data_IF_452862510018
#
_entry.id   IF_452862510018
#
_cell.length_a   1.000
_cell.length_b   1.000
_cell.length_c   1.000
_cell.angle_alpha   90.00
_cell.angle_beta   90.00
_cell.angle_gamma   90.00
#
_symmetry.space_group_name_H-M   'P 1'
#
loop_
_entity.id
_entity.type
_entity.pdbx_description
1 polymer ?
#
# COMPACT_ATOMS: atom_id res chain seq x y z
N UNK A 1 16.08 -10.97 -29.59
CA UNK A 1 15.40 -11.30 -28.18
C UNK A 1 15.61 -12.45 -28.51
N UNK A 2 15.18 -13.17 -29.21
CA UNK A 2 15.02 -15.01 -28.55
C UNK A 2 16.17 -15.85 -28.65
N UNK A 3 17.82 -15.20 -28.93
CA UNK A 3 19.07 -15.66 -28.75
C UNK A 3 19.56 -15.63 -27.34
N UNK A 4 19.44 -14.30 -26.51
CA UNK A 4 19.50 -13.96 -25.02
C UNK A 4 18.27 -15.20 -24.44
N UNK A 5 17.22 -15.20 -24.36
CA UNK A 5 16.24 -15.56 -23.48
C UNK A 5 16.58 -17.18 -23.61
N UNK A 6 17.03 -17.99 -25.11
CA UNK A 6 17.52 -18.88 -25.29
C UNK A 6 18.39 -19.64 -24.79
N UNK A 7 19.62 -18.76 -24.40
CA UNK A 7 20.73 -19.31 -23.25
C UNK A 7 20.56 -19.56 -22.27
N UNK A 8 20.02 -20.80 -21.62
CA UNK A 8 19.75 -21.45 -20.47
C UNK A 8 21.50 -21.05 -19.21
N UNK A 9 22.42 -21.25 -19.45
CA UNK A 9 23.70 -20.79 -18.85
C UNK A 9 23.66 -19.48 -18.87
N UNK A 10 23.53 -18.53 -19.67
CA UNK A 10 23.34 -17.13 -19.13
C UNK A 10 22.35 -16.65 -18.30
N UNK A 11 21.38 -17.42 -18.43
CA UNK A 11 20.31 -17.29 -17.46
C UNK A 11 20.73 -18.05 -15.96
N UNK A 12 20.78 -18.65 -16.24
CA UNK A 12 21.61 -19.67 -14.90
C UNK A 12 22.47 -18.48 -13.99
N UNK A 13 23.33 -18.23 -15.12
CA UNK A 13 24.19 -17.36 -14.45
C UNK A 13 24.11 -15.67 -13.80
N UNK A 14 22.77 -15.37 -14.19
CA UNK A 14 21.98 -13.87 -13.47
C UNK A 14 21.01 -14.51 -12.27
N UNK A 15 20.57 -15.03 -12.77
CA UNK A 15 19.43 -15.28 -11.90
C UNK A 15 19.61 -16.40 -10.27
N UNK A 16 20.41 -16.90 -10.78
CA UNK A 16 20.65 -18.02 -9.74
C UNK A 16 21.41 -17.32 -8.14
N UNK A 17 22.74 -16.34 -8.78
CA UNK A 17 23.09 -15.47 -7.27
C UNK A 17 21.84 -14.86 -6.24
N UNK A 18 20.88 -13.85 -7.34
CA UNK A 18 19.99 -13.40 -7.10
C UNK A 18 19.16 -14.03 -6.06
N UNK A 19 18.78 -15.20 -6.90
CA UNK A 19 17.80 -16.49 -6.27
C UNK A 19 18.44 -17.68 -5.12
N UNK A 20 20.01 -17.32 -4.82
CA UNK A 20 20.29 -17.80 -3.59
C UNK A 20 20.34 -16.92 -2.76
N UNK A 21 20.52 -15.63 -2.70
CA UNK A 21 20.69 -14.61 -1.58
C UNK A 21 19.35 -14.44 -1.30
N UNK A 22 17.89 -14.00 -2.22
CA UNK A 22 16.07 -14.20 -1.94
C UNK A 22 16.36 -15.42 -1.31
N UNK A 23 16.47 -16.63 -1.42
CA UNK A 23 16.26 -17.90 -1.12
C UNK A 23 16.90 -17.67 0.87
N UNK A 24 17.84 -17.48 1.14
CA UNK A 24 18.83 -17.61 2.42
C UNK A 24 17.92 -16.32 3.10
N UNK A 25 17.48 -15.04 2.67
CA UNK A 25 16.98 -14.06 3.45
C UNK A 25 16.00 -14.26 3.37
N UNK A 26 14.97 -14.24 3.01
CA UNK A 26 13.25 -14.13 2.36
C UNK A 26 12.71 -15.58 2.88
N UNK A 27 12.89 -17.16 2.09
CA UNK A 27 12.52 -17.83 2.06
C UNK A 27 12.95 -19.08 3.10
N UNK A 28 14.41 -18.95 4.05
CA UNK A 28 14.75 -19.65 4.77
C UNK A 28 13.99 -19.31 5.96
N UNK A 29 14.06 -17.51 6.33
CA UNK A 29 13.01 -17.08 7.89
C UNK A 29 12.14 -17.70 7.46
N UNK A 30 11.23 -17.04 6.43
CA UNK A 30 9.44 -17.61 6.58
C UNK A 30 9.45 -18.84 7.11
N UNK A 31 10.02 -19.99 6.40
CA UNK A 31 9.71 -21.52 6.76
C UNK A 31 10.41 -21.81 7.89
N UNK A 32 11.29 -21.14 8.03
CA UNK A 32 11.64 -21.10 10.09
C UNK A 32 10.30 -20.20 11.27
N UNK A 33 10.11 -19.04 10.24
CA UNK A 33 8.37 -19.10 11.15
C UNK A 33 7.39 -19.75 11.27
N UNK A 34 7.02 -20.78 10.19
CA UNK A 34 6.01 -21.25 9.78
C UNK A 34 6.61 -22.58 10.77
N UNK A 35 7.46 -22.88 11.36
CA UNK A 35 8.00 -24.19 11.63
C UNK A 35 7.94 -23.60 13.25
N UNK A 36 8.22 -22.33 13.50
CA UNK A 36 8.39 -21.88 15.02
C UNK A 36 6.76 -21.57 15.28
N UNK A 37 5.45 -21.42 14.18
CA UNK A 37 4.24 -21.24 14.23
C UNK A 37 3.95 -22.44 15.14
N UNK A 38 4.19 -23.60 15.27
CA UNK A 38 3.83 -24.79 16.05
C UNK A 38 3.98 -25.06 17.38
N UNK A 39 5.23 -24.35 17.85
CA UNK A 39 5.64 -24.00 18.96
C UNK A 39 5.13 -23.01 19.95
N UNK A 40 4.80 -23.75 21.08
CA UNK A 40 4.49 -21.90 22.06
C UNK A 40 5.76 -21.78 22.81
N UNK A 41 6.14 -20.56 23.76
CA UNK A 41 7.42 -20.21 24.33
C UNK A 41 8.06 -19.46 23.61
N UNK A 42 9.43 -19.19 24.08
CA UNK A 42 10.78 -18.78 23.51
C UNK A 42 11.55 -19.82 23.05
N UNK A 43 12.41 -19.71 21.68
CA UNK A 43 13.47 -20.42 22.26
C UNK A 43 14.64 -20.80 22.64
N UNK A 44 15.16 -21.46 23.39
CA UNK A 44 16.14 -21.82 25.13
C UNK A 44 15.07 -21.56 26.12
N UNK A 45 13.83 -21.24 26.34
CA UNK A 45 12.94 -21.00 27.60
C UNK A 45 11.80 -21.72 27.35
N UNK A 46 11.23 -22.79 27.95
CA UNK A 46 10.19 -23.34 27.53
C UNK A 46 9.87 -23.88 26.35
N UNK A 47 10.43 -24.43 25.23
CA UNK A 47 9.91 -24.42 24.38
C UNK A 47 9.05 -25.54 23.88
N UNK A 48 7.85 -25.91 23.83
CA UNK A 48 6.96 -26.74 23.92
C UNK A 48 6.15 -27.00 23.03
N UNK A 49 6.22 -28.23 21.83
CA UNK A 49 5.21 -28.16 21.18
C UNK A 49 3.83 -27.85 21.15
N UNK A 50 3.19 -26.78 20.38
CA UNK A 50 1.88 -26.70 20.69
C UNK A 50 1.02 -27.26 19.54
N UNK A 51 1.35 -27.71 18.39
CA UNK A 51 0.40 -28.21 17.31
C UNK A 51 -0.36 -27.02 17.12
N UNK A 52 -1.73 -26.92 16.68
CA UNK A 52 -2.58 -26.04 16.16
C UNK A 52 -2.82 -24.77 17.09
N UNK A 53 -2.60 -25.30 18.77
CA UNK A 53 -3.36 -24.32 19.61
C UNK A 53 -3.16 -22.60 19.33
N UNK A 54 -1.97 -22.26 18.94
CA UNK A 54 -1.27 -21.02 18.51
C UNK A 54 -2.64 -20.70 17.27
N UNK A 55 -3.24 -21.22 16.19
CA UNK A 55 -3.68 -20.68 15.23
C UNK A 55 -5.27 -21.11 15.81
N UNK A 56 -5.94 -21.94 16.87
CA UNK A 56 -6.81 -22.00 17.31
C UNK A 56 -7.46 -20.68 18.13
N UNK A 57 -6.23 -20.67 18.93
CA UNK A 57 -6.19 -18.67 20.04
C UNK A 57 -6.33 -17.57 18.80
N UNK A 58 -5.23 -17.45 17.54
CA UNK A 58 -5.14 -16.42 16.92
C UNK A 58 -6.51 -16.43 16.50
N UNK A 59 -7.65 -17.13 15.98
CA UNK A 59 -9.16 -17.23 15.67
C UNK A 59 -9.78 -17.32 16.49
N UNK A 60 -9.80 -16.80 18.01
CA UNK A 60 -10.69 -16.88 18.95
C UNK A 60 -10.32 -15.02 19.16
N UNK A 61 -8.94 -14.53 18.33
CA UNK A 61 -8.77 -12.96 19.22
C UNK A 61 -9.29 -12.01 18.39
N UNK A 62 -10.16 -11.19 19.29
CA UNK A 62 -10.36 -10.27 18.54
C UNK A 62 -10.13 -9.39 18.15
N UNK A 63 -8.87 -8.83 18.87
CA UNK A 63 -7.49 -7.93 18.16
C UNK A 63 -7.34 -8.37 16.93
N UNK A 64 -6.90 -9.81 16.47
CA UNK A 64 -6.77 -10.82 15.26
C UNK A 64 -7.43 -9.99 14.35
N UNK A 65 -8.77 -10.63 14.45
CA UNK A 65 -10.12 -10.64 13.99
C UNK A 65 -10.57 -9.20 13.20
N UNK A 66 -10.32 -8.71 14.37
CA UNK A 66 -10.33 -6.58 13.73
C UNK A 66 -9.12 -6.14 13.26
N UNK A 67 -8.24 -6.30 13.82
CA UNK A 67 -6.99 -6.11 12.84
C UNK A 67 -7.20 -6.94 11.35
N UNK A 68 -7.34 -7.75 11.05
CA UNK A 68 -7.70 -8.75 9.82
C UNK A 68 -8.48 -8.05 8.99
N UNK A 69 -9.95 -7.81 9.44
CA UNK A 69 -11.09 -7.06 9.06
C UNK A 69 -10.71 -5.83 8.68
N UNK A 70 -10.19 -5.10 9.25
CA UNK A 70 -9.52 -3.69 8.91
C UNK A 70 -8.19 -3.72 7.80
N UNK A 71 -7.23 -4.96 7.67
CA UNK A 71 -6.46 -4.87 6.55
C UNK A 71 -7.67 -5.18 5.44
N UNK A 72 -8.48 -6.13 5.46
CA UNK A 72 -9.12 -6.54 4.33
C UNK A 72 -9.84 -5.11 3.49
N UNK A 73 -10.65 -4.61 4.27
CA UNK A 73 -11.20 -3.40 3.90
C UNK A 73 -10.00 -2.60 3.33
N UNK A 74 -8.89 -2.20 3.80
CA UNK A 74 -8.07 -1.52 3.38
C UNK A 74 -7.34 -1.66 1.80
N UNK A 75 -7.09 -2.65 1.81
CA UNK A 75 -6.12 -3.57 0.91
C UNK A 75 -7.60 -3.49 -0.73
N UNK A 76 -8.70 -3.84 -0.17
CA UNK A 76 -9.68 -3.85 -1.11
C UNK A 76 -10.41 -2.56 -1.65
N UNK A 77 -9.96 -1.42 -1.03
CA UNK A 77 -10.40 -0.01 -0.98
C UNK A 77 -9.39 0.79 -1.48
N UNK A 78 -7.74 0.26 -1.34
CA UNK A 78 -7.11 0.68 -1.91
C UNK A 78 -6.62 0.23 -3.04
N UNK A 79 -6.53 -1.09 -3.47
CA UNK A 79 -6.47 -1.68 -4.53
C UNK A 79 -7.13 -1.22 -5.65
N UNK A 80 -9.01 -1.38 -5.45
CA UNK A 80 -9.89 -0.61 -6.42
C UNK A 80 -9.42 0.79 -6.40
N UNK A 81 -9.45 1.63 -6.01
CA UNK A 81 -9.14 2.99 -6.14
C UNK A 81 -8.12 3.34 -6.60
N UNK A 82 -6.79 2.87 -6.28
CA UNK A 82 -5.54 2.69 -7.33
C UNK A 82 -5.64 2.31 -8.71
N UNK A 83 -6.16 1.30 -8.69
CA UNK A 83 -6.38 0.83 -10.54
C UNK A 83 -7.69 1.57 -11.33
N UNK A 84 -8.34 1.73 -10.64
CA UNK A 84 -9.48 2.89 -10.99
C UNK A 84 -8.80 3.68 -11.63
N UNK A 85 -8.95 4.71 -10.76
CA UNK A 85 -8.06 6.10 -11.44
C UNK A 85 -7.33 6.04 -11.59
N UNK A 86 -6.23 4.84 -11.56
CA UNK A 86 -4.77 5.22 -12.63
C UNK A 86 -5.08 4.40 -14.41
N UNK A 87 -6.50 3.71 -13.88
CA UNK A 87 -7.14 3.55 -15.56
C UNK A 87 -7.76 4.49 -16.23
N UNK A 88 -8.73 5.37 -15.17
CA UNK A 88 -8.92 6.62 -15.30
C UNK A 88 -8.28 7.68 -15.84
N UNK A 89 -7.16 7.86 -15.33
CA UNK A 89 -6.06 9.02 -15.67
C UNK A 89 -5.47 8.56 -17.15
N UNK A 90 -4.96 7.34 -17.12
CA UNK A 90 -4.75 6.51 -18.71
C UNK A 90 -5.78 7.40 -19.93
N UNK A 91 -7.12 6.35 -19.44
CA UNK A 91 -7.80 7.32 -20.93
C UNK A 91 -8.18 8.27 -20.81
N UNK A 92 -7.91 9.26 -19.95
CA UNK A 92 -7.87 10.55 -20.27
C UNK A 92 -6.86 11.78 -21.00
N UNK A 93 -5.73 11.00 -20.46
CA UNK A 93 -4.26 10.78 -21.57
C UNK A 93 -4.47 10.54 -22.41
N UNK A 94 -4.93 9.27 -22.92
CA UNK A 94 -5.33 9.02 -24.18
C UNK A 94 -6.00 9.62 -25.14
N UNK A 95 -7.38 9.94 -24.18
CA UNK A 95 -8.81 10.35 -25.67
C UNK A 95 -9.01 12.20 -25.12
N UNK A 96 -8.66 12.66 -24.08
CA UNK A 96 -9.16 13.66 -24.09
C UNK A 96 -7.86 14.67 -24.00
N UNK A 97 -6.39 14.58 -23.20
CA UNK A 97 -5.35 15.40 -22.88
C UNK A 97 -4.66 15.39 -23.70
N UNK A 98 -4.88 16.60 -24.66
CA UNK A 98 -4.09 16.69 -25.72
C UNK A 98 -2.70 17.41 -26.02
N UNK A 99 -2.74 18.53 -25.59
CA UNK A 99 -2.01 19.14 -25.53
C UNK A 99 -1.05 19.83 -24.04
N UNK A 100 -1.44 19.40 -23.21
CA UNK A 100 -0.72 19.52 -21.74
C UNK A 100 -0.97 18.10 -21.11
N UNK A 101 -0.37 17.17 -21.82
CA UNK A 101 -0.71 15.39 -21.51
C UNK A 101 0.27 15.50 -20.95
N UNK A 102 1.70 15.70 -21.27
CA UNK A 102 3.32 15.50 -20.57
C UNK A 102 3.19 16.52 -19.58
N UNK A 103 2.61 17.55 -19.08
CA UNK A 103 2.99 17.98 -17.95
C UNK A 103 1.58 17.67 -16.73
N UNK A 104 0.72 17.27 -17.38
CA UNK A 104 -0.16 16.56 -16.16
C UNK A 104 0.53 15.16 -15.79
N UNK A 105 0.77 14.41 -16.94
CA UNK A 105 1.17 13.26 -16.25
C UNK A 105 2.32 13.56 -14.97
N UNK A 106 3.14 14.26 -15.58
CA UNK A 106 4.34 14.50 -14.68
C UNK A 106 3.87 14.69 -13.55
N UNK A 107 2.59 15.81 -13.24
CA UNK A 107 2.67 16.16 -11.77
C UNK A 107 1.68 15.07 -11.36
N UNK A 108 0.85 14.29 -11.98
CA UNK A 108 -0.14 12.61 -11.60
C UNK A 108 1.17 12.17 -10.91
N UNK A 109 2.41 11.40 -11.81
CA UNK A 109 3.09 10.51 -10.99
C UNK A 109 3.93 11.14 -10.01
N UNK A 110 4.31 13.10 -9.97
CA UNK A 110 5.24 13.55 -8.73
C UNK A 110 5.20 12.50 -7.36
N UNK A 111 3.76 12.31 -6.46
CA UNK A 111 3.32 12.11 -5.51
C UNK A 111 4.43 10.62 -5.03
N UNK A 112 4.43 9.62 -6.23
CA UNK A 112 5.17 8.20 -6.03
C UNK A 112 6.58 8.38 -5.77
N UNK A 113 7.51 9.59 -5.87
CA UNK A 113 8.29 9.79 -5.76
C UNK A 113 9.02 10.29 -4.63
N UNK A 114 8.09 10.84 -3.32
CA UNK A 114 7.56 11.33 -2.36
C UNK A 114 8.40 10.43 -1.55
N UNK A 115 9.28 10.87 -0.67
CA UNK A 115 9.08 10.11 0.80
C UNK A 115 8.21 9.47 1.42
N UNK A 116 7.85 8.25 2.08
CA UNK A 116 6.72 8.12 2.58
C UNK A 116 6.36 9.32 4.04
N UNK A 117 7.43 9.21 4.60
CA UNK A 117 7.70 10.14 5.48
C UNK A 117 7.34 11.60 5.32
N UNK A 118 7.55 12.30 4.26
CA UNK A 118 7.19 13.77 3.92
C UNK A 118 5.73 13.84 3.58
N UNK A 119 4.62 12.01 2.67
CA UNK A 119 4.03 12.50 2.05
C UNK A 119 2.71 12.04 3.80
N UNK A 120 3.17 11.59 4.83
CA UNK A 120 2.69 11.39 6.12
C UNK A 120 2.43 12.54 6.81
N UNK A 121 3.59 13.76 6.80
CA UNK A 121 3.39 14.53 7.26
C UNK A 121 2.47 15.71 6.24
N UNK A 122 2.38 15.78 5.08
CA UNK A 122 1.43 16.46 4.26
C UNK A 122 0.36 15.99 4.73
N UNK A 123 -0.12 15.07 4.52
CA UNK A 123 -1.56 14.75 4.91
C UNK A 123 -2.09 14.68 6.43
N UNK A 124 -1.32 14.77 7.19
CA UNK A 124 -1.56 14.94 8.65
C UNK A 124 -1.66 16.34 8.78
N UNK A 125 -0.97 16.92 8.55
CA UNK A 125 -1.35 18.75 7.90
C UNK A 125 -2.95 18.99 7.36
N UNK A 126 -3.04 18.38 5.88
CA UNK A 126 -4.24 18.29 5.54
C UNK A 126 -5.50 18.07 6.37
N UNK A 127 -4.79 17.17 7.01
CA UNK A 127 -6.32 16.46 7.93
C UNK A 127 -6.10 17.32 9.24
N UNK A 128 -5.55 17.94 9.93
CA UNK A 128 -5.64 18.85 10.97
C UNK A 128 -6.68 19.27 11.15
N UNK A 129 -7.38 19.39 12.77
CA UNK A 129 -7.70 20.38 13.67
C UNK A 129 -7.65 20.82 14.66
N UNK A 130 -6.35 21.04 15.31
CA UNK A 130 -6.21 21.54 16.20
C UNK A 130 -4.61 21.74 15.89
N UNK A 131 -3.82 23.23 16.29
CA UNK A 131 -4.45 24.39 17.23
C UNK A 131 -5.66 24.87 15.60
N UNK A 132 -5.08 24.94 14.72
CA UNK A 132 -5.56 25.76 13.62
C UNK A 132 -6.60 24.32 12.04
N UNK A 133 -7.16 24.73 11.86
CA UNK A 133 -7.63 23.64 10.79
C UNK A 133 -6.88 23.64 9.45
N UNK A 134 -6.41 22.09 9.07
CA UNK A 134 -6.03 21.98 7.64
C UNK A 134 -6.74 22.30 6.73
N UNK A 135 -6.29 22.18 4.99
CA UNK A 135 -6.47 22.24 4.15
C UNK A 135 -7.99 21.93 4.39
N UNK A 136 -8.09 20.70 4.25
CA UNK A 136 -9.27 19.67 4.32
C UNK A 136 -10.79 20.40 4.89
N UNK A 137 -10.15 20.62 6.57
CA UNK A 137 -11.05 21.18 7.46
C UNK A 137 -11.49 22.61 7.14
N UNK A 138 -10.43 23.31 6.78
CA UNK A 138 -10.72 24.82 6.44
C UNK A 138 -11.57 24.93 4.61
N UNK A 139 -11.45 23.89 3.84
CA UNK A 139 -11.96 24.03 2.64
C UNK A 139 -13.72 23.21 3.36
N UNK A 140 -13.96 22.94 3.96
CA UNK A 140 -15.13 22.20 4.23
C UNK A 140 -15.83 23.47 5.67
N UNK A 141 -15.34 24.21 5.92
CA UNK A 141 -15.58 25.29 7.04
C UNK A 141 -15.65 26.66 6.05
N UNK A 142 -15.20 26.67 5.19
CA UNK A 142 -15.49 27.96 4.26
C UNK A 142 -16.73 27.21 2.93
N UNK A 143 -16.81 26.38 2.88
CA UNK A 143 -18.11 26.04 1.86
C UNK A 143 -19.10 25.51 2.50
N UNK A 144 -19.18 25.79 4.06
CA UNK A 144 -20.79 25.87 5.10
C UNK A 144 -20.65 24.22 5.52
N UNK A 145 -19.99 23.43 5.54
CA UNK A 145 -19.83 22.01 5.45
C UNK A 145 -19.35 21.85 6.94
N UNK A 146 -19.70 22.76 8.00
CA UNK A 146 -19.14 22.55 9.22
C UNK A 146 -19.36 21.24 10.39
N UNK A 147 -20.66 20.49 10.04
CA UNK A 147 -20.93 19.50 10.36
C UNK A 147 -19.67 18.36 9.79
N UNK A 148 -19.07 18.17 8.94
CA UNK A 148 -18.24 17.58 7.83
C UNK A 148 -16.54 17.97 8.60
N UNK A 149 -16.51 18.65 9.63
CA UNK A 149 -15.34 19.08 10.37
C UNK A 149 -15.25 18.52 11.53
N UNK A 150 -13.82 17.40 11.34
CA UNK A 150 -13.55 16.33 12.30
C UNK A 150 -12.11 16.10 12.03
N UNK A 151 -11.86 15.35 13.17
CA UNK A 151 -10.46 14.75 13.41
C UNK A 151 -10.33 13.60 12.76
N UNK A 152 -9.93 13.84 11.34
CA UNK A 152 -10.18 13.12 10.34
C UNK A 152 -8.99 11.26 10.33
N UNK A 153 -7.88 11.58 11.07
CA UNK A 153 -7.16 10.39 11.53
C UNK A 153 -7.03 10.16 12.82
N UNK A 154 -8.13 11.10 14.10
CA UNK A 154 -7.87 11.03 15.19
C UNK A 154 -9.22 10.26 15.50
N UNK A 155 -10.26 9.85 14.78
CA UNK A 155 -10.84 8.74 15.27
C UNK A 155 -11.42 7.42 13.97
N UNK A 156 -11.50 5.98 15.19
CA UNK A 156 -10.99 4.93 14.51
C UNK A 156 -12.53 4.98 13.08
N UNK A 157 -13.52 5.46 13.34
CA UNK A 157 -14.32 5.95 12.02
C UNK A 157 -14.12 6.16 10.96
N UNK A 158 -13.24 6.92 10.39
CA UNK A 158 -12.73 8.37 9.56
C UNK A 158 -11.39 7.83 9.17
N UNK A 159 -10.45 7.50 10.18
CA UNK A 159 -8.89 7.06 10.17
C UNK A 159 -8.53 6.28 8.63
N UNK A 160 -9.09 5.05 9.07
CA UNK A 160 -9.16 4.09 7.91
C UNK A 160 -9.24 4.71 6.30
N UNK A 161 -10.16 5.41 6.22
CA UNK A 161 -10.40 5.94 5.10
C UNK A 161 -9.78 7.01 4.57
N UNK A 162 -9.23 7.86 4.99
CA UNK A 162 -7.93 8.89 5.18
C UNK A 162 -6.65 8.57 4.90
N UNK A 163 -6.30 7.90 5.34
CA UNK A 163 -5.21 6.64 4.74
C UNK A 163 -5.24 5.98 3.54
N UNK A 164 -6.92 5.26 3.07
CA UNK A 164 -7.01 4.70 1.58
C UNK A 164 -7.13 6.23 0.96
N UNK A 165 -7.53 7.33 1.14
CA UNK A 165 -7.27 8.69 0.73
C UNK A 165 -5.98 8.79 0.18
N UNK A 166 -5.09 8.98 0.53
CA UNK A 166 -3.59 9.13 0.89
C UNK A 166 -2.88 8.11 -0.21
N UNK A 167 -3.46 7.39 0.59
CA UNK A 167 -2.27 5.81 -0.77
C UNK A 167 -3.19 6.01 -1.89
N UNK A 168 -4.09 5.77 -2.37
CA UNK A 168 -4.46 6.01 -3.62
C UNK A 168 -3.74 7.25 -4.13
N UNK A 169 -3.62 8.28 -3.85
CA UNK A 169 -3.23 9.44 -4.36
C UNK A 169 -1.97 9.73 -4.80
N UNK A 170 -1.34 9.00 -3.82
CA UNK A 170 0.35 8.81 -4.07
C UNK A 170 0.37 7.80 -5.05
N UNK A 171 -0.66 6.77 -5.02
CA UNK A 171 0.08 5.25 -6.06
C UNK A 171 -0.64 5.71 -7.42
N UNK A 172 -2.21 6.52 -7.60
CA UNK A 172 -2.60 6.35 -9.06
C UNK A 172 -1.95 6.45 -9.77
N UNK A 173 -0.86 7.67 -9.94
CA UNK A 173 -0.08 8.16 -10.86
C UNK A 173 0.81 6.71 -11.19
N UNK A 174 1.33 6.14 -10.60
CA UNK A 174 1.96 4.80 -11.33
C UNK A 174 1.01 3.88 -12.29
N UNK A 175 0.44 4.02 -11.45
CA UNK A 175 -1.14 3.02 -12.07
C UNK A 175 -1.35 3.59 -13.66
N UNK A 176 -1.39 5.03 -13.28
CA UNK A 176 -1.46 5.56 -15.19
C UNK A 176 -0.72 5.16 -15.96
N UNK A 177 0.94 5.56 -15.69
CA UNK A 177 1.69 5.42 -16.90
C UNK A 177 2.14 3.91 -16.98
N UNK A 178 1.88 2.72 -16.20
CA UNK A 178 1.55 1.43 -16.71
C UNK A 178 0.22 1.24 -17.71
N UNK A 179 -0.89 1.76 -17.14
CA UNK A 179 -2.21 1.32 -18.08
C UNK A 179 -2.17 2.53 -19.46
N UNK A 180 -1.23 3.50 -19.62
CA UNK A 180 -1.41 4.57 -20.33
C UNK A 180 0.02 3.57 -21.68
N UNK A 181 0.93 3.33 -20.73
CA UNK A 181 2.04 2.14 -21.84
C UNK A 181 1.25 1.02 -22.53
N UNK A 182 0.29 0.66 -21.51
CA UNK A 182 -0.48 -0.73 -22.40
C UNK A 182 -1.62 0.15 -23.91
N UNK A 183 -1.95 0.85 -23.11
CA UNK A 183 -3.00 1.98 -24.43
C UNK A 183 -2.24 1.93 -25.75
N UNK A 184 -0.63 2.55 -25.28
CA UNK A 184 0.07 2.63 -26.72
C UNK A 184 0.18 1.78 -27.97
#
# INVERSE_FOLDING_TARGET
MNKVLGNKKAISLFVVPALIVYTIIVMVPVIWSLYYSFFSGSPGLQWEFAGFDNYARLFRDKNFLNALTVNCKYVLVVTVGQVGMGLLLSLMFKFWLRRCKTIVRTLVFFPVVLPTVAVGQLFAKIYEIQPNYGLLNSLLDSLGFTNLVQPWIGQSSTALWALCVMDIWVAMGFYSVIFYGALL
#
